data_IF_321634720502
#
_entry.id   IF_321634720502
#
_cell.length_a   1.000
_cell.length_b   1.000
_cell.length_c   1.000
_cell.angle_alpha   90.00
_cell.angle_beta   90.00
_cell.angle_gamma   90.00
#
_symmetry.space_group_name_H-M   'P 1'
#
loop_
_entity.id
_entity.type
_entity.pdbx_description
1 polymer ?
#
# COMPACT_ATOMS: atom_id res chain seq x y z
N UNK A 1 -23.43 7.74 -20.81
CA UNK A 1 -22.93 6.41 -19.95
C UNK A 1 -23.89 6.14 -18.74
N UNK A 2 -23.48 4.54 -18.66
CA UNK A 2 -24.89 4.27 -17.76
C UNK A 2 -24.78 4.77 -16.66
N UNK A 3 -25.99 5.26 -15.88
CA UNK A 3 -26.15 5.75 -14.97
C UNK A 3 -26.20 5.19 -13.37
N UNK A 4 -26.08 5.07 -12.10
CA UNK A 4 -26.10 4.08 -11.37
C UNK A 4 -26.87 5.26 -9.86
N UNK A 5 -27.75 5.05 -9.36
CA UNK A 5 -28.26 5.85 -8.57
C UNK A 5 -27.94 4.85 -6.88
N UNK A 6 -27.19 6.05 -6.40
CA UNK A 6 -26.59 5.61 -4.58
C UNK A 6 -27.07 6.69 -3.98
N UNK A 7 -27.81 5.68 -2.40
CA UNK A 7 -27.59 6.29 -1.60
C UNK A 7 -26.60 6.56 -0.64
N UNK A 8 -26.33 8.20 -0.51
CA UNK A 8 -25.35 8.82 0.45
C UNK A 8 -25.84 9.48 1.90
N UNK A 9 -25.08 9.25 2.72
CA UNK A 9 -25.27 9.89 3.80
C UNK A 9 -24.58 11.11 4.23
N UNK A 10 -25.73 12.27 5.03
CA UNK A 10 -25.18 13.47 4.85
C UNK A 10 -24.01 13.74 4.73
N UNK A 11 -23.07 13.33 5.18
CA UNK A 11 -21.41 13.62 5.68
C UNK A 11 -20.67 13.67 3.59
N UNK A 12 -21.16 12.07 2.97
CA UNK A 12 -20.71 12.62 1.85
C UNK A 12 -21.60 13.55 0.68
N UNK A 13 -22.95 13.94 1.11
CA UNK A 13 -23.75 14.48 0.64
C UNK A 13 -22.63 15.95 0.17
N UNK A 14 -22.94 15.96 1.80
CA UNK A 14 -22.15 17.74 2.04
C UNK A 14 -20.37 17.62 1.56
N UNK A 15 -19.63 16.76 1.78
CA UNK A 15 -18.36 16.56 0.76
C UNK A 15 -18.76 16.96 -0.95
N UNK A 16 -19.77 16.10 -1.07
CA UNK A 16 -19.45 16.58 -2.60
C UNK A 16 -20.39 17.72 -3.04
N UNK A 17 -21.14 18.70 -2.11
CA UNK A 17 -21.54 19.75 -2.51
C UNK A 17 -20.86 20.89 -2.41
N UNK A 18 -19.43 20.33 -1.00
CA UNK A 18 -18.62 21.79 -1.05
C UNK A 18 -17.51 21.85 -2.04
N UNK A 19 -17.42 20.19 -2.81
CA UNK A 19 -16.55 20.19 -3.62
C UNK A 19 -16.83 20.86 -5.18
N UNK A 20 -18.24 20.59 -5.18
CA UNK A 20 -18.80 21.47 -6.67
C UNK A 20 -19.01 22.64 -6.36
N UNK A 21 -19.50 23.32 -4.97
CA UNK A 21 -19.49 25.11 -4.62
C UNK A 21 -18.27 25.87 -4.82
N UNK A 22 -17.28 24.88 -4.17
CA UNK A 22 -15.86 25.98 -4.37
C UNK A 22 -14.97 25.69 -6.14
N UNK A 23 -16.22 24.89 -7.18
CA UNK A 23 -15.54 24.86 -8.39
C UNK A 23 -14.43 24.18 -8.72
N UNK A 24 -14.06 23.18 -7.59
CA UNK A 24 -12.85 22.03 -7.81
C UNK A 24 -13.62 21.07 -9.02
N UNK A 25 -14.85 20.91 -8.70
CA UNK A 25 -15.43 19.70 -9.61
C UNK A 25 -17.00 20.55 -10.26
N UNK A 26 -17.13 19.87 -11.53
CA UNK A 26 -18.50 21.02 -12.64
C UNK A 26 -19.50 19.82 -11.80
N UNK A 27 -19.52 19.06 -11.26
CA UNK A 27 -20.91 18.08 -10.79
C UNK A 27 -20.56 16.91 -9.96
N UNK A 28 -21.65 16.41 -8.73
CA UNK A 28 -21.25 15.34 -7.96
C UNK A 28 -20.46 13.99 -8.98
N UNK A 29 -20.85 14.03 -10.06
CA UNK A 29 -21.00 12.68 -10.89
C UNK A 29 -19.17 12.92 -11.28
N UNK A 30 -18.40 13.78 -11.32
CA UNK A 30 -17.10 14.26 -11.67
C UNK A 30 -15.95 13.47 -9.99
N UNK A 31 -16.69 14.10 -9.51
CA UNK A 31 -16.40 13.84 -7.67
C UNK A 31 -16.68 12.43 -7.37
N UNK A 32 -17.98 11.63 -7.48
CA UNK A 32 -17.57 10.20 -7.46
C UNK A 32 -16.56 9.35 -8.35
N UNK A 33 -16.30 9.46 -9.61
CA UNK A 33 -15.82 9.03 -10.68
C UNK A 33 -14.42 9.24 -9.86
N UNK A 34 -13.77 10.19 -9.56
CA UNK A 34 -12.72 10.32 -9.21
C UNK A 34 -12.39 10.21 -8.15
N UNK A 35 -13.17 9.81 -6.97
CA UNK A 35 -13.21 9.50 -5.82
C UNK A 35 -12.77 7.38 -6.32
N UNK A 36 -13.75 6.81 -6.90
CA UNK A 36 -13.79 5.47 -7.56
C UNK A 36 -12.37 5.25 -8.09
N UNK A 37 -11.37 6.14 -8.51
CA UNK A 37 -10.59 5.91 -9.31
C UNK A 37 -9.41 5.78 -8.31
N UNK A 38 -9.54 6.96 -7.24
CA UNK A 38 -8.41 6.71 -6.14
C UNK A 38 -8.85 5.35 -5.44
N UNK A 39 -10.20 4.84 -5.31
CA UNK A 39 -10.31 3.88 -4.21
C UNK A 39 -10.04 2.65 -5.30
N UNK A 40 -10.24 2.31 -6.89
CA UNK A 40 -9.59 1.26 -7.71
C UNK A 40 -8.05 1.51 -7.52
N UNK A 41 -7.78 2.59 -7.96
CA UNK A 41 -5.68 3.03 -7.39
C UNK A 41 -5.37 2.11 -6.10
N UNK A 42 -5.60 2.37 -5.09
CA UNK A 42 -5.65 1.83 -3.77
C UNK A 42 -5.75 0.45 -3.82
N UNK A 43 -7.45 -0.10 -4.21
CA UNK A 43 -7.11 -1.78 -4.28
C UNK A 43 -5.93 -2.19 -5.22
N UNK A 44 -5.76 -1.64 -5.82
CA UNK A 44 -4.61 -2.33 -7.10
C UNK A 44 -2.94 -2.21 -6.06
N UNK A 45 -2.82 -1.00 -5.26
CA UNK A 45 -1.65 -1.45 -4.68
C UNK A 45 -1.62 -2.02 -3.54
N UNK A 46 -2.73 -2.32 -2.96
CA UNK A 46 -2.84 -3.34 -1.96
C UNK A 46 -3.10 -4.70 -2.49
N UNK A 47 -3.12 -5.25 -3.57
CA UNK A 47 -3.05 -6.33 -4.04
C UNK A 47 -1.63 -6.50 -4.45
N UNK A 48 -0.89 -5.79 -4.89
CA UNK A 48 0.67 -5.59 -5.49
C UNK A 48 1.60 -6.13 -4.09
N UNK A 49 1.35 -5.13 -3.28
CA UNK A 49 2.19 -5.14 -1.53
C UNK A 49 1.92 -6.83 -1.42
N UNK A 50 0.41 -7.11 -1.19
CA UNK A 50 0.26 -8.43 -0.65
C UNK A 50 0.57 -9.92 -1.58
N UNK A 51 0.96 -9.50 -2.66
CA UNK A 51 1.39 -10.42 -3.66
C UNK A 51 3.30 -10.73 -3.74
N UNK A 52 3.45 -9.33 -3.22
CA UNK A 52 4.74 -9.09 -3.31
C UNK A 52 5.16 -9.61 -1.87
N UNK A 53 4.40 -9.02 -0.65
CA UNK A 53 4.76 -9.87 0.46
C UNK A 53 4.86 -11.25 0.61
N UNK A 54 3.61 -11.98 -0.25
CA UNK A 54 3.62 -13.34 -0.34
C UNK A 54 4.84 -13.43 -1.06
N UNK A 55 5.46 -13.67 -2.44
CA UNK A 55 6.77 -13.90 -3.04
C UNK A 55 7.80 -13.91 -1.79
N UNK A 56 8.20 -12.40 -0.86
CA UNK A 56 8.94 -12.98 -0.06
C UNK A 56 9.19 -13.69 0.97
N UNK A 57 7.99 -13.70 1.04
CA UNK A 57 7.87 -14.78 2.49
C UNK A 57 8.25 -16.46 1.62
N UNK A 58 8.23 -16.61 0.68
CA UNK A 58 8.05 -17.73 -0.41
C UNK A 58 9.64 -17.90 -0.40
N UNK A 59 10.48 -16.82 -0.85
CA UNK A 59 11.67 -16.77 -0.98
C UNK A 59 12.63 -17.06 0.23
N UNK A 60 12.09 -16.95 1.23
CA UNK A 60 12.37 -17.12 2.73
C UNK A 60 12.23 -18.20 3.02
N UNK A 61 10.94 -18.70 2.75
CA UNK A 61 11.10 -20.06 3.05
C UNK A 61 12.09 -21.21 2.09
N UNK A 62 11.74 -20.79 0.81
CA UNK A 62 12.99 -21.76 0.00
C UNK A 62 14.44 -21.44 0.43
N UNK A 63 14.80 -20.57 0.51
CA UNK A 63 16.32 -20.42 1.68
C UNK A 63 16.15 -21.14 2.65
N UNK A 64 15.25 -21.28 3.61
CA UNK A 64 15.28 -21.90 4.77
C UNK A 64 15.63 -23.48 4.61
N UNK A 65 14.49 -24.11 3.51
CA UNK A 65 14.37 -25.70 2.92
C UNK A 65 15.98 -25.76 1.95
N UNK A 66 16.65 -24.57 1.54
CA UNK A 66 18.05 -24.91 1.18
C UNK A 66 19.06 -24.99 2.24
N UNK A 67 18.74 -24.51 3.55
CA UNK A 67 19.69 -24.35 4.22
C UNK A 67 20.68 -23.23 4.33
N UNK A 68 20.30 -22.11 3.41
CA UNK A 68 20.86 -20.71 3.49
C UNK A 68 20.28 -19.74 4.05
N UNK A 69 20.90 -19.67 5.45
CA UNK A 69 20.57 -19.31 6.80
C UNK A 69 21.29 -19.30 7.68
N UNK A 70 21.09 -18.00 8.54
CA UNK A 70 22.04 -18.04 9.77
C UNK A 70 21.56 -18.41 10.67
N UNK A 71 21.93 -19.14 11.74
CA UNK A 71 21.40 -19.11 13.11
C UNK A 71 22.17 -17.98 14.25
N UNK A 72 21.28 -17.48 15.05
CA UNK A 72 21.63 -16.63 15.71
C UNK A 72 21.35 -16.48 16.76
N UNK A 73 21.82 -16.55 18.33
CA UNK A 73 21.48 -17.60 19.44
C UNK A 73 21.83 -15.85 20.56
N UNK A 74 22.45 -15.07 19.81
CA UNK A 74 22.60 -14.03 20.90
C UNK A 74 22.37 -12.71 20.11
N UNK A 75 21.54 -11.51 20.78
CA UNK A 75 21.51 -10.50 19.69
C UNK A 75 22.99 -9.59 19.34
N UNK A 76 23.66 -10.16 20.06
CA UNK A 76 25.23 -9.68 19.56
C UNK A 76 25.59 -9.74 18.35
N UNK A 77 25.37 -11.40 17.55
CA UNK A 77 25.61 -11.52 16.62
C UNK A 77 25.21 -10.98 15.71
N UNK A 78 24.17 -11.38 15.90
CA UNK A 78 23.22 -10.70 14.83
C UNK A 78 23.46 -9.06 14.50
N UNK A 79 23.95 -8.12 15.53
CA UNK A 79 24.11 -6.98 15.44
C UNK A 79 25.29 -6.77 15.03
N UNK A 80 26.52 -8.04 15.02
CA UNK A 80 27.78 -7.93 14.18
C UNK A 80 27.99 -8.31 13.22
N UNK A 81 26.91 -8.88 12.52
CA UNK A 81 26.83 -9.37 11.37
C UNK A 81 25.85 -8.20 10.18
N UNK A 82 24.71 -8.03 11.00
CA UNK A 82 24.55 -6.43 10.48
C UNK A 82 25.16 -5.31 9.70
N UNK A 83 26.56 -5.09 10.84
CA UNK A 83 27.49 -3.89 10.70
C UNK A 83 28.67 -4.46 9.70
N UNK A 84 28.65 -6.10 9.60
CA UNK A 84 29.52 -6.35 8.64
C UNK A 84 28.92 -6.26 7.30
N UNK A 85 27.74 -6.33 7.03
CA UNK A 85 26.45 -6.46 5.73
C UNK A 85 26.84 -4.85 5.27
N UNK A 86 26.44 -3.88 6.23
CA UNK A 86 26.02 -2.58 5.82
C UNK A 86 27.51 -1.83 6.51
N UNK A 87 28.77 -1.89 5.84
CA UNK A 87 30.12 -1.50 6.75
C UNK A 87 29.77 0.23 6.00
N UNK A 88 29.53 1.08 7.06
CA UNK A 88 29.32 2.56 6.55
C UNK A 88 30.05 3.42 5.84
N UNK A 89 29.58 3.76 4.86
CA UNK A 89 30.90 4.38 3.71
C UNK A 89 31.31 5.78 4.68
N UNK A 90 32.61 5.40 4.94
CA UNK A 90 33.56 6.17 5.52
C UNK A 90 33.35 7.25 4.48
N UNK A 91 32.97 8.33 4.52
CA UNK A 91 33.02 9.85 4.10
C UNK A 91 34.59 9.93 3.95
#
# INVERSE_FOLDING_TARGET
>A
MPTKNISLTDHFKNFIDDNVNSGQYKNASEVVRDSLRLLEEKQKEDRLKLENLKHQIQLGIDDLDQGNYNKFTESNDLKAYLSSLFPEKKK
#
